data_IF_495071974493
#
_entry.id   IF_495071974493
#
_cell.length_a   1.000
_cell.length_b   1.000
_cell.length_c   1.000
_cell.angle_alpha   90.00
_cell.angle_beta   90.00
_cell.angle_gamma   90.00
#
_symmetry.space_group_name_H-M   'P 1'
#
loop_
_entity.id
_entity.type
_entity.pdbx_description
1 polymer ?
#
# COMPACT_ATOMS: atom_id res chain seq x y z
N UNK A 1 42.56 -37.74 -5.26
CA UNK A 1 42.80 -36.71 -4.51
C UNK A 1 42.39 -34.95 -5.21
N UNK A 2 41.70 -34.25 -4.91
CA UNK A 2 41.31 -32.84 -5.07
C UNK A 2 39.86 -33.22 -5.88
N UNK A 3 38.85 -33.37 -5.16
CA UNK A 3 37.41 -32.25 -5.54
C UNK A 3 37.17 -31.48 -4.18
N UNK A 4 37.16 -30.18 -4.85
CA UNK A 4 36.54 -28.91 -4.27
C UNK A 4 35.56 -29.04 -3.62
N UNK A 5 35.08 -28.23 -2.24
CA UNK A 5 34.20 -27.99 -1.39
C UNK A 5 33.01 -26.75 -1.87
N UNK A 6 32.16 -27.43 -2.79
CA UNK A 6 31.01 -26.67 -2.81
C UNK A 6 30.20 -25.50 -1.54
N UNK A 7 30.69 -24.51 -2.39
CA UNK A 7 29.82 -23.45 -1.50
C UNK A 7 28.18 -23.23 -1.00
N UNK A 8 28.19 -23.81 0.12
CA UNK A 8 26.85 -23.98 0.66
C UNK A 8 26.13 -22.90 1.17
N UNK A 9 25.62 -21.62 0.13
CA UNK A 9 24.28 -20.62 -0.14
C UNK A 9 23.60 -20.85 0.99
N UNK A 10 23.50 -21.05 2.47
CA UNK A 10 21.87 -21.21 3.00
C UNK A 10 21.58 -19.95 3.10
N UNK A 11 21.51 -18.76 2.35
CA UNK A 11 20.75 -17.59 2.91
C UNK A 11 19.52 -18.30 3.82
N UNK A 12 19.20 -18.36 4.55
CA UNK A 12 18.15 -18.32 5.76
C UNK A 12 17.54 -16.60 5.12
N UNK A 13 16.30 -16.80 4.70
CA UNK A 13 14.88 -15.89 4.55
C UNK A 13 14.38 -16.35 6.19
N UNK A 14 15.07 -14.77 6.69
CA UNK A 14 14.99 -14.48 8.22
C UNK A 14 13.74 -13.42 8.06
N UNK A 15 12.56 -14.22 7.79
CA UNK A 15 11.39 -13.78 7.86
C UNK A 15 10.92 -13.76 9.48
N UNK A 16 11.75 -12.74 10.23
CA UNK A 16 11.50 -12.37 11.78
C UNK A 16 11.14 -11.16 12.11
N UNK A 17 9.79 -10.60 11.62
CA UNK A 17 8.65 -10.27 12.57
C UNK A 17 7.82 -10.49 13.81
N UNK A 18 8.44 -11.08 14.53
CA UNK A 18 7.69 -11.60 15.71
C UNK A 18 6.63 -11.18 15.46
N UNK A 19 5.56 -12.16 15.84
CA UNK A 19 4.21 -11.44 15.38
C UNK A 19 3.47 -10.89 16.86
N UNK A 20 3.62 -9.94 17.38
CA UNK A 20 3.04 -9.56 18.50
C UNK A 20 1.46 -9.59 18.36
N UNK A 21 1.09 -10.83 18.51
CA UNK A 21 -0.34 -11.90 18.51
C UNK A 21 -1.40 -11.36 19.30
N UNK A 22 -1.22 -10.12 19.49
CA UNK A 22 -2.54 -9.38 20.38
C UNK A 22 -3.16 -8.25 19.58
N UNK A 23 -2.89 -8.20 18.57
CA UNK A 23 -2.99 -7.23 17.31
C UNK A 23 -3.40 -7.76 16.00
N UNK A 24 -3.77 -9.21 16.04
CA UNK A 24 -3.65 -9.47 14.64
C UNK A 24 -4.27 -9.44 13.33
N UNK A 25 -5.03 -8.55 13.37
CA UNK A 25 -5.67 -7.62 12.58
C UNK A 25 -5.43 -6.29 12.22
N UNK A 26 -5.31 -5.49 13.26
CA UNK A 26 -4.73 -3.76 13.49
C UNK A 26 -4.01 -3.49 12.86
N UNK A 27 -2.34 -4.30 12.49
CA UNK A 27 -1.17 -3.56 11.73
C UNK A 27 -1.88 -3.58 10.23
N UNK A 28 -2.67 -4.67 9.82
CA UNK A 28 -3.36 -5.11 8.32
C UNK A 28 -4.08 -4.03 8.38
N UNK A 29 -5.19 -3.71 9.07
CA UNK A 29 -6.08 -2.87 8.35
C UNK A 29 -5.66 -0.93 8.33
N UNK A 30 -4.41 -0.89 9.69
CA UNK A 30 -3.85 0.25 9.57
C UNK A 30 -3.43 0.86 8.34
N UNK A 31 -2.35 -0.34 7.86
CA UNK A 31 -1.69 -0.21 6.74
C UNK A 31 -2.75 -0.02 5.57
N UNK A 32 -4.04 -0.43 5.15
CA UNK A 32 -4.93 -0.43 4.39
C UNK A 32 -5.39 1.19 4.26
N UNK A 33 -5.81 1.41 5.74
CA UNK A 33 -5.79 3.29 6.05
C UNK A 33 -5.35 3.82 5.17
N UNK A 34 -3.94 3.51 5.57
CA UNK A 34 -2.61 4.44 4.65
C UNK A 34 -2.46 4.64 3.81
N UNK A 35 -2.83 3.36 3.17
CA UNK A 35 -3.03 2.83 1.60
C UNK A 35 -4.03 4.04 1.16
N UNK A 36 -5.14 3.74 1.79
CA UNK A 36 -5.92 4.74 0.79
C UNK A 36 -5.80 6.15 0.71
N UNK A 37 -5.65 7.01 2.59
CA UNK A 37 -5.04 8.34 2.77
C UNK A 37 -3.88 8.62 1.53
N UNK A 38 -2.98 7.78 1.39
CA UNK A 38 -1.96 8.13 0.71
C UNK A 38 -2.24 8.53 -0.74
N UNK A 39 -3.21 7.19 -1.27
CA UNK A 39 -4.24 7.94 -2.90
C UNK A 39 -5.08 8.52 -3.08
N UNK A 40 -5.82 9.36 -1.58
CA UNK A 40 -6.63 10.14 -2.05
C UNK A 40 -5.74 11.49 -1.88
N UNK A 41 -4.71 11.38 -1.15
CA UNK A 41 -3.36 12.94 -1.20
C UNK A 41 -2.87 12.87 -2.64
N UNK A 42 -2.07 11.44 -3.51
CA UNK A 42 -2.16 11.42 -5.16
C UNK A 42 -3.12 12.35 -5.98
N UNK A 43 -4.86 11.93 -5.54
CA UNK A 43 -5.40 12.31 -6.10
C UNK A 43 -5.49 13.79 -6.41
N UNK A 44 -5.37 14.34 -4.92
CA UNK A 44 -6.20 15.72 -4.71
C UNK A 44 -4.54 16.41 -5.40
N UNK A 45 -2.84 16.15 -5.27
CA UNK A 45 -2.48 16.62 -6.16
C UNK A 45 -2.67 16.56 -7.68
N UNK A 46 -2.88 15.17 -8.36
CA UNK A 46 -3.19 15.27 -9.64
C UNK A 46 -4.67 16.73 -9.80
N UNK A 47 -5.57 16.57 -9.34
CA UNK A 47 -6.51 17.54 -9.12
C UNK A 47 -5.67 18.75 -9.52
N UNK A 48 -5.18 19.08 -8.19
CA UNK A 48 -4.36 20.30 -8.59
C UNK A 48 -3.55 21.39 -9.75
N UNK A 49 -2.67 20.08 -10.38
CA UNK A 49 -1.23 19.98 -11.19
C UNK A 49 -2.77 20.58 -12.38
N UNK A 50 -3.79 19.53 -12.76
CA UNK A 50 -5.03 19.72 -13.60
C UNK A 50 -5.75 21.11 -13.97
N UNK A 51 -5.95 21.62 -12.71
CA UNK A 51 -6.85 22.82 -12.16
C UNK A 51 -8.55 21.95 -12.22
N UNK A 52 -8.18 20.83 -12.25
CA UNK A 52 -9.66 20.54 -11.55
C UNK A 52 -10.33 20.90 -10.47
N UNK A 53 -9.66 21.50 -9.49
CA UNK A 53 -9.96 21.82 -7.86
C UNK A 53 -9.87 23.07 -7.82
N UNK A 54 -10.97 23.40 -7.19
CA UNK A 54 -11.17 24.99 -6.76
C UNK A 54 -10.37 25.23 -5.56
N UNK A 55 -9.62 26.28 -4.96
CA UNK A 55 -8.58 27.05 -4.14
C UNK A 55 -9.48 26.36 -2.97
N UNK A 56 -10.68 26.67 -2.38
CA UNK A 56 -11.69 26.10 -1.29
C UNK A 56 -11.86 24.35 -1.18
N UNK A 57 -11.99 23.87 -2.66
CA UNK A 57 -11.88 22.68 -2.41
C UNK A 57 -10.62 21.96 -2.16
N UNK A 58 -9.26 22.50 -2.74
CA UNK A 58 -8.03 22.09 -2.34
C UNK A 58 -7.86 22.28 -0.57
N UNK A 59 -8.28 23.56 -0.42
CA UNK A 59 -8.10 23.86 1.29
C UNK A 59 -9.01 22.73 2.10
N UNK A 60 -10.03 22.15 2.00
CA UNK A 60 -10.62 21.59 2.57
C UNK A 60 -10.25 20.22 2.37
N UNK A 61 -9.43 19.59 1.44
CA UNK A 61 -9.31 18.04 1.10
C UNK A 61 -8.18 18.19 1.72
N UNK A 62 -6.56 19.47 1.95
CA UNK A 62 -5.47 19.28 2.87
C UNK A 62 -6.11 19.17 4.71
N UNK A 63 -7.18 19.78 4.42
CA UNK A 63 -7.76 20.01 6.09
C UNK A 63 -8.19 18.23 6.14
N UNK A 64 -8.43 17.51 5.45
CA UNK A 64 -9.59 16.77 5.97
C UNK A 64 -8.57 15.37 5.84
N UNK A 65 -7.15 15.62 5.04
CA UNK A 65 -6.43 14.36 4.87
C UNK A 65 -5.11 14.86 5.91
N UNK A 66 -5.25 15.85 6.37
CA UNK A 66 -4.26 15.90 7.58
C UNK A 66 -4.71 15.41 9.01
N UNK A 67 -6.55 15.76 9.03
CA UNK A 67 -7.04 15.28 9.77
C UNK A 67 -7.22 13.09 9.78
N UNK A 68 -7.23 12.79 8.94
CA UNK A 68 -7.68 11.60 8.74
C UNK A 68 -5.57 10.89 8.95
N UNK A 69 -4.94 11.20 8.70
CA UNK A 69 -3.51 11.36 9.35
C UNK A 69 -3.25 11.16 10.90
N UNK A 70 -3.79 12.37 11.46
CA UNK A 70 -3.97 12.25 13.07
C UNK A 70 -4.71 11.27 13.26
N UNK A 71 -5.86 10.59 12.90
CA UNK A 71 -6.26 9.66 13.43
C UNK A 71 -5.75 8.59 13.23
N UNK A 72 -5.09 8.37 12.05
CA UNK A 72 -4.22 6.72 11.28
C UNK A 72 -3.09 6.55 12.50
N UNK A 73 -2.18 7.95 13.30
CA UNK A 73 -1.32 7.77 14.09
C UNK A 73 -1.96 7.41 15.88
N UNK A 74 -2.94 8.25 15.72
CA UNK A 74 -3.72 7.82 17.24
C UNK A 74 -4.21 6.50 17.64
N UNK A 75 -4.40 5.38 16.34
CA UNK A 75 -4.88 4.48 16.40
C UNK A 75 -3.19 3.31 16.04
N UNK A 76 -2.52 3.99 15.24
CA UNK A 76 -1.07 3.21 15.60
C UNK A 76 -0.57 3.60 17.33
N UNK A 77 -0.56 4.33 17.98
CA UNK A 77 -0.14 4.15 19.17
C UNK A 77 -1.05 3.56 20.02
N UNK A 78 -2.46 3.31 19.58
CA UNK A 78 -3.82 2.29 20.59
C UNK A 78 -3.46 0.76 20.36
N UNK A 79 -2.97 0.86 19.10
CA UNK A 79 -2.47 -0.75 18.81
C UNK A 79 -0.87 -0.89 18.91
N UNK A 80 -0.27 -0.30 19.73
CA UNK A 80 1.15 -0.31 19.62
C UNK A 80 2.26 -0.90 18.38
N UNK A 81 1.47 -0.20 17.39
CA UNK A 81 2.31 -0.26 15.98
C UNK A 81 3.10 0.57 15.75
N UNK A 82 4.31 0.23 15.27
CA UNK A 82 5.33 1.36 14.83
C UNK A 82 4.55 1.90 13.07
N UNK A 83 3.98 3.33 12.84
CA UNK A 83 3.99 3.75 11.89
C UNK A 83 4.98 3.25 10.37
N UNK A 84 5.95 3.11 10.82
CA UNK A 84 7.05 2.72 9.70
C UNK A 84 6.10 0.89 9.56
N UNK A 85 6.04 0.14 10.43
CA UNK A 85 5.58 -1.32 10.21
C UNK A 85 4.38 -1.16 9.30
N UNK A 86 3.35 0.02 9.19
CA UNK A 86 2.02 0.08 8.13
C UNK A 86 2.84 -0.56 7.01
N UNK A 87 4.18 -0.55 6.37
CA UNK A 87 4.55 -0.85 5.04
C UNK A 87 4.88 -2.34 4.69
N UNK A 88 3.46 -3.30 4.06
CA UNK A 88 3.74 -4.97 4.38
C UNK A 88 4.89 -4.46 3.09
N UNK A 89 5.67 -5.81 3.21
CA UNK A 89 6.63 -6.23 1.91
C UNK A 89 5.46 -7.44 1.22
N UNK A 90 5.57 -7.45 -0.10
CA UNK A 90 4.51 -8.55 -0.92
C UNK A 90 5.68 -9.41 -1.38
N UNK A 91 6.76 -9.72 -1.20
CA UNK A 91 7.70 -9.89 -1.70
C UNK A 91 7.94 -9.71 -2.71
N UNK A 92 8.00 -10.20 -4.46
CA UNK A 92 7.76 -10.38 -5.55
C UNK A 92 7.59 -8.99 -6.19
N UNK A 93 6.34 -8.79 -5.55
CA UNK A 93 5.15 -7.41 -6.07
C UNK A 93 5.81 -6.46 -5.98
N UNK A 94 6.84 -6.29 -4.50
CA UNK A 94 7.27 -5.28 -4.02
C UNK A 94 6.82 -5.01 -2.51
N UNK A 95 6.69 -3.82 -2.32
CA UNK A 95 5.78 -3.07 -0.98
C UNK A 95 4.49 -2.05 -1.18
N UNK A 96 4.08 -2.45 -0.48
CA UNK A 96 2.79 -1.91 -0.29
C UNK A 96 2.53 -0.30 -0.77
N UNK A 97 3.13 0.22 0.08
CA UNK A 97 3.89 1.83 0.55
C UNK A 97 5.11 1.90 -0.13
N UNK A 98 5.25 3.56 -0.81
CA UNK A 98 6.63 3.66 -1.16
C UNK A 98 7.19 4.03 0.36
N UNK A 99 8.78 4.40 -0.06
CA UNK A 99 9.61 5.16 1.17
C UNK A 99 8.87 6.15 1.44
N UNK A 100 8.98 6.85 2.99
CA UNK A 100 8.42 8.27 3.37
C UNK A 100 9.17 9.09 2.60
N UNK A 101 8.43 9.94 1.96
CA UNK A 101 8.70 11.08 1.06
C UNK A 101 9.14 10.71 -0.34
N UNK A 102 9.82 9.55 -0.89
CA UNK A 102 9.56 9.38 -2.32
C UNK A 102 8.83 8.85 -3.17
N UNK A 103 7.49 9.69 -3.00
CA UNK A 103 6.43 9.26 -3.32
C UNK A 103 5.75 10.83 -4.54
N UNK A 104 5.53 11.21 -5.59
CA UNK A 104 4.57 11.68 -6.25
C UNK A 104 4.39 11.48 -7.38
N UNK A 105 2.95 11.96 -7.50
CA UNK A 105 2.21 10.94 -8.42
C UNK A 105 2.67 11.56 -10.10
N UNK A 106 2.33 10.67 -10.64
CA UNK A 106 2.79 10.45 -12.25
C UNK A 106 4.44 10.57 -12.06
N UNK A 107 5.09 10.47 -10.82
CA UNK A 107 6.62 10.05 -11.24
C UNK A 107 6.88 8.22 -11.14
N UNK A 108 7.41 7.68 -11.80
CA UNK A 108 8.07 6.31 -12.01
C UNK A 108 8.90 6.31 -10.93
N UNK A 109 8.69 5.46 -10.16
CA UNK A 109 9.90 5.12 -9.00
C UNK A 109 10.80 3.85 -9.52
N UNK A 110 11.77 3.60 -8.81
CA UNK A 110 12.65 2.68 -9.38
C UNK A 110 12.56 1.13 -8.81
N UNK A 111 11.70 1.24 -8.02
CA UNK A 111 10.67 -0.01 -7.02
C UNK A 111 9.54 0.38 -7.29
N UNK A 112 8.58 0.09 -8.05
CA UNK A 112 7.27 0.59 -7.85
C UNK A 112 6.55 -0.19 -7.01
N UNK A 113 5.95 0.64 -6.07
CA UNK A 113 4.83 0.22 -4.75
C UNK A 113 3.49 -0.49 -5.42
N UNK A 114 2.52 -1.04 -4.79
CA UNK A 114 1.14 -1.32 -5.10
C UNK A 114 0.33 0.03 -4.96
N UNK A 115 0.60 1.34 -4.08
CA UNK A 115 0.07 2.47 -4.70
C UNK A 115 0.33 3.27 -5.67
N UNK A 116 1.78 3.01 -6.25
CA UNK A 116 2.26 3.98 -7.34
C UNK A 116 1.24 2.66 -8.73
N UNK A 117 1.22 1.97 -8.74
CA UNK A 117 0.33 0.84 -9.62
C UNK A 117 -0.88 1.57 -9.66
N UNK A 118 -1.47 1.37 -8.35
CA UNK A 118 -2.81 1.62 -8.01
C UNK A 118 -3.38 3.14 -8.69
N UNK A 119 -1.95 4.20 -8.56
CA UNK A 119 -2.65 5.73 -8.57
C UNK A 119 -2.29 5.70 -9.92
N UNK A 120 -1.67 4.70 -11.30
CA UNK A 120 -1.32 4.68 -11.94
C UNK A 120 -2.69 4.09 -12.81
N UNK A 121 -3.37 3.23 -12.35
CA UNK A 121 -4.15 2.52 -12.55
C UNK A 121 -5.47 3.45 -12.58
N UNK A 122 -5.89 4.19 -11.39
CA UNK A 122 -6.76 5.31 -11.35
C UNK A 122 -6.42 6.42 -12.31
N UNK A 123 -5.41 6.62 -12.57
CA UNK A 123 -5.38 7.83 -13.79
C UNK A 123 -5.87 7.00 -15.42
N UNK A 124 -5.12 5.78 -15.55
CA UNK A 124 -5.84 5.49 -17.04
C UNK A 124 -6.80 4.80 -16.87
N UNK A 125 -7.67 4.24 -15.79
CA UNK A 125 -9.00 3.85 -16.19
C UNK A 125 -9.28 2.33 -16.74
N UNK A 126 -8.55 1.79 -15.94
CA UNK A 126 -8.43 -0.01 -16.26
C UNK A 126 -9.48 -0.55 -15.43
N UNK A 127 -9.99 -1.56 -15.99
CA UNK A 127 -11.06 -2.46 -15.60
C UNK A 127 -10.16 -3.99 -15.13
N UNK A 128 -9.89 -4.49 -14.15
CA UNK A 128 -9.48 -5.74 -13.79
C UNK A 128 -10.04 -6.47 -12.82
N UNK A 129 -10.60 -7.73 -13.17
CA UNK A 129 -11.30 -8.38 -12.61
C UNK A 129 -10.57 -9.26 -12.26
N UNK A 130 -10.66 -9.75 -10.80
CA UNK A 130 -9.41 -10.43 -10.21
C UNK A 130 -10.07 -11.48 -9.21
N UNK A 131 -9.69 -12.75 -8.35
CA UNK A 131 -10.24 -13.31 -7.21
C UNK A 131 -8.61 -13.96 -6.68
N UNK A 132 -9.67 -13.50 -5.37
CA UNK A 132 -8.20 -14.14 -4.18
C UNK A 132 -9.21 -14.97 -3.27
N UNK A 133 -7.96 -15.89 -2.82
CA UNK A 133 -9.03 -17.01 -1.74
C UNK A 133 -7.50 -16.75 -0.76
N UNK A 134 -8.15 -16.38 0.29
CA UNK A 134 -6.83 -16.42 1.93
C UNK A 134 -7.31 -17.27 2.19
N UNK A 135 -6.47 -18.04 2.52
CA UNK A 135 -6.30 -19.57 3.74
C UNK A 135 -5.79 -19.50 4.64
N UNK A 136 -5.72 -20.30 5.42
CA UNK A 136 -5.12 -20.54 7.02
C UNK A 136 -4.58 -22.06 6.48
N UNK A 137 -3.39 -22.69 6.84
CA UNK A 137 -2.93 -23.90 6.89
C UNK A 137 -3.68 -24.72 5.88
N UNK A 138 -3.52 -24.47 5.06
CA UNK A 138 -4.26 -24.71 3.18
C UNK A 138 -5.61 -25.12 3.55
N UNK A 139 -6.03 -24.10 4.02
CA UNK A 139 -7.44 -24.54 3.97
C UNK A 139 -8.52 -22.72 3.53
N UNK A 140 -8.81 -23.10 2.35
CA UNK A 140 -9.06 -21.36 1.69
C UNK A 140 -10.28 -21.45 2.91
N UNK A 141 -10.00 -20.24 3.58
CA UNK A 141 -11.21 -19.74 4.38
C UNK A 141 -12.59 -18.31 3.80
N UNK A 142 -11.31 -17.57 3.04
CA UNK A 142 -12.06 -16.59 2.41
C UNK A 142 -11.91 -16.61 0.81
N UNK A 143 -13.11 -17.21 0.44
CA UNK A 143 -12.93 -16.21 -1.48
C UNK A 143 -13.10 -15.10 -1.26
N UNK A 144 -12.42 -13.92 -2.02
CA UNK A 144 -13.02 -12.48 -2.12
C UNK A 144 -12.69 -12.31 -3.94
N UNK A 145 -13.69 -12.32 -4.50
CA UNK A 145 -13.89 -11.35 -5.79
C UNK A 145 -13.55 -9.86 -5.48
N UNK A 146 -12.44 -9.77 -6.34
CA UNK A 146 -12.26 -8.48 -6.48
C UNK A 146 -12.48 -7.94 -7.95
N UNK A 147 -13.27 -7.22 -7.69
CA UNK A 147 -13.76 -6.61 -9.43
C UNK A 147 -13.36 -4.96 -8.94
N UNK A 148 -12.16 -4.57 -9.63
CA UNK A 148 -11.73 -3.63 -9.32
C UNK A 148 -12.13 -2.59 -11.03
N UNK A 149 -12.84 -1.61 -10.98
CA UNK A 149 -13.36 -1.14 -12.14
C UNK A 149 -12.30 0.43 -12.37
N UNK A 150 -11.35 0.75 -12.41
CA UNK A 150 -10.52 1.83 -12.88
C UNK A 150 -11.21 2.79 -13.92
N UNK A 151 -11.64 4.25 -14.01
CA UNK A 151 -12.30 4.76 -15.24
C UNK A 151 -11.64 5.84 -15.46
N UNK A 152 -10.80 5.65 -16.40
CA UNK A 152 -10.44 7.38 -16.74
C UNK A 152 -11.69 8.32 -17.28
N UNK A 153 -11.78 9.69 -16.80
CA UNK A 153 -12.38 10.57 -17.64
C UNK A 153 -12.45 10.45 -19.07
N UNK A 154 -13.71 9.98 -19.49
CA UNK A 154 -13.51 10.42 -20.83
C UNK A 154 -13.56 11.67 -21.51
N UNK A 155 -12.27 11.98 -22.40
CA UNK A 155 -12.34 13.41 -23.02
C UNK A 155 -13.53 13.53 -23.36
#
# INVERSE_FOLDING_TARGET
>A
MVCTPAENFNNSLTIASKPKNEAGLAPLLLTVLELVRQLMEAQVIRRMEEDLLSEPDLERAADSLQKLEEQILHLCEMFEVDPADLNINLGEIGTLLPSSGSYYPGQPSSRPSVLELLDRLLNTGIVVDGEIDLGIAQIDLIHAKLRLVLTSKPI
#
